data_IF_513441088938
#
_entry.id   IF_513441088938
#
_cell.length_a   1.000
_cell.length_b   1.000
_cell.length_c   1.000
_cell.angle_alpha   90.00
_cell.angle_beta   90.00
_cell.angle_gamma   90.00
#
_symmetry.space_group_name_H-M   'P 1'
#
loop_
_entity.id
_entity.type
_entity.pdbx_description
1 polymer ?
#
# COMPACT_ATOMS: atom_id res chain seq x y z
N UNK A 1 34.19 -27.35 -10.05
CA UNK A 1 33.60 -26.67 -11.00
C UNK A 1 31.73 -27.08 -11.44
N UNK A 2 31.38 -26.78 -10.64
CA UNK A 2 29.74 -26.98 -10.84
C UNK A 2 28.88 -26.17 -11.15
N UNK A 3 28.09 -26.48 -12.18
CA UNK A 3 27.66 -25.39 -12.85
C UNK A 3 26.39 -24.33 -12.31
N UNK A 4 26.31 -22.85 -12.60
CA UNK A 4 25.31 -22.08 -11.62
C UNK A 4 23.80 -22.05 -12.39
N UNK A 5 23.66 -23.05 -12.96
CA UNK A 5 22.53 -22.81 -13.25
C UNK A 5 21.22 -23.57 -12.24
N UNK A 6 21.39 -24.35 -11.22
CA UNK A 6 20.66 -25.16 -10.49
C UNK A 6 19.86 -24.59 -8.87
N UNK A 7 20.45 -23.39 -8.48
CA UNK A 7 20.01 -22.62 -7.74
C UNK A 7 18.73 -22.07 -7.53
N UNK A 8 17.97 -21.98 -8.48
CA UNK A 8 16.88 -20.88 -8.67
C UNK A 8 15.32 -21.62 -8.35
N UNK A 9 15.44 -23.41 -8.60
CA UNK A 9 14.52 -24.03 -9.15
C UNK A 9 13.95 -24.77 -7.47
N UNK A 10 14.78 -24.67 -6.55
CA UNK A 10 14.28 -25.46 -5.22
C UNK A 10 13.03 -24.62 -4.25
N UNK A 11 12.24 -23.84 -4.81
CA UNK A 11 11.70 -23.51 -3.90
C UNK A 11 10.23 -22.83 -4.31
N UNK A 12 9.24 -24.08 -4.34
CA UNK A 12 8.00 -24.23 -3.92
C UNK A 12 7.31 -25.46 -4.25
N UNK A 13 7.06 -25.93 -2.77
CA UNK A 13 6.02 -27.30 -2.65
C UNK A 13 4.55 -26.67 -3.01
N UNK A 14 4.07 -27.72 -3.49
CA UNK A 14 3.00 -28.31 -4.48
C UNK A 14 1.70 -27.75 -3.89
N UNK A 15 0.90 -27.08 -3.35
CA UNK A 15 -0.35 -27.10 -2.84
C UNK A 15 -0.79 -25.90 -2.72
N UNK A 16 -1.83 -26.00 -3.90
CA UNK A 16 -2.92 -24.48 -4.01
C UNK A 16 -3.69 -25.04 -4.69
N UNK A 17 -4.87 -25.43 -4.44
CA UNK A 17 -6.46 -25.54 -4.88
C UNK A 17 -6.91 -24.72 -5.33
N UNK A 18 -7.67 -24.97 -6.35
CA UNK A 18 -8.55 -23.83 -6.93
C UNK A 18 -9.99 -23.07 -6.36
N UNK A 19 -9.93 -22.35 -6.09
CA UNK A 19 -11.65 -21.55 -6.10
C UNK A 19 -11.50 -20.29 -7.02
N UNK A 20 -12.68 -20.75 -7.89
CA UNK A 20 -13.39 -19.27 -8.93
C UNK A 20 -13.94 -18.84 -8.08
N UNK A 21 -14.14 -17.88 -8.04
CA UNK A 21 -15.34 -17.15 -8.04
C UNK A 21 -15.09 -16.17 -8.70
N UNK A 22 -16.07 -15.81 -9.45
CA UNK A 22 -16.16 -14.46 -9.82
C UNK A 22 -17.64 -13.70 -9.70
N UNK A 23 -17.60 -12.43 -9.98
CA UNK A 23 -19.03 -11.54 -9.39
C UNK A 23 -19.32 -11.41 -8.03
N UNK A 24 -18.62 -9.75 -7.72
CA UNK A 24 -19.67 -8.71 -7.17
C UNK A 24 -18.72 -7.88 -7.14
N UNK A 25 -19.45 -6.77 -8.33
CA UNK A 25 -19.39 -5.39 -8.50
C UNK A 25 -20.77 -4.64 -8.54
N UNK A 26 -19.98 -3.83 -7.26
CA UNK A 26 -21.02 -1.97 -7.01
C UNK A 26 -22.31 -2.20 -6.79
N UNK A 27 -23.08 -1.69 -6.00
CA UNK A 27 -23.17 -0.45 -5.52
C UNK A 27 -23.99 -0.20 -3.98
N UNK A 28 -23.41 0.47 -3.15
CA UNK A 28 -23.89 1.16 -1.89
C UNK A 28 -23.38 2.39 -1.80
N UNK A 29 -23.22 3.40 -3.21
CA UNK A 29 -23.18 4.80 -2.49
C UNK A 29 -24.67 5.36 -2.87
N UNK A 30 -25.77 5.16 -1.96
CA UNK A 30 -26.81 6.05 -1.74
C UNK A 30 -27.41 5.50 -0.39
N UNK A 31 -27.14 5.90 0.78
CA UNK A 31 -27.88 5.95 1.94
C UNK A 31 -27.15 7.12 3.43
N UNK A 32 -27.92 8.22 2.51
CA UNK A 32 -27.48 9.72 3.65
C UNK A 32 -28.49 9.59 4.91
N UNK A 33 -28.06 8.75 5.75
CA UNK A 33 -28.87 9.22 6.82
C UNK A 33 -28.05 10.68 8.02
N UNK A 34 -29.25 11.04 7.67
CA UNK A 34 -28.85 12.13 9.03
C UNK A 34 -28.43 12.01 10.22
N UNK A 35 -27.12 11.79 10.65
CA UNK A 35 -27.51 12.11 12.26
C UNK A 35 -27.29 13.44 12.84
N UNK A 36 -28.02 13.42 13.41
CA UNK A 36 -28.44 14.77 14.86
C UNK A 36 -26.69 14.84 15.31
N UNK A 37 -26.66 16.16 15.92
CA UNK A 37 -25.63 16.37 17.08
C UNK A 37 -26.22 15.98 18.59
N UNK A 38 -25.75 14.77 18.67
CA UNK A 38 -25.50 14.19 20.18
C UNK A 38 -24.50 14.53 20.73
N UNK A 39 -24.70 15.22 21.82
CA UNK A 39 -23.34 15.62 22.65
C UNK A 39 -23.96 14.68 23.69
N UNK A 40 -23.01 12.84 23.55
CA UNK A 40 -23.11 12.40 24.70
C UNK A 40 -21.43 11.78 24.75
N UNK A 41 -20.95 11.65 25.87
CA UNK A 41 -19.85 11.64 26.72
C UNK A 41 -19.71 9.98 26.81
N UNK A 42 -20.17 9.19 25.58
CA UNK A 42 -19.58 7.50 25.07
C UNK A 42 -18.66 7.10 25.30
N UNK A 43 -17.75 7.02 26.03
CA UNK A 43 -16.44 5.93 25.75
C UNK A 43 -17.43 4.24 26.66
N UNK A 44 -18.10 3.39 26.04
CA UNK A 44 -17.71 2.80 25.63
C UNK A 44 -18.83 1.48 25.11
N UNK A 45 -19.40 1.93 23.58
CA UNK A 45 -20.60 1.24 23.54
C UNK A 45 -19.82 -0.22 22.86
N UNK A 46 -21.20 -1.44 23.01
CA UNK A 46 -20.59 -2.78 22.62
C UNK A 46 -20.28 -2.60 21.21
N UNK A 47 -20.91 -1.62 20.23
CA UNK A 47 -20.87 -1.34 18.67
C UNK A 47 -19.28 -1.15 18.69
N UNK A 48 -18.33 0.11 19.46
CA UNK A 48 -17.25 0.21 19.50
C UNK A 48 -16.46 -0.84 19.66
N UNK A 49 -16.38 -1.67 20.54
CA UNK A 49 -15.56 -2.65 21.02
C UNK A 49 -15.39 -3.90 19.63
N UNK A 50 -17.02 -4.46 18.90
CA UNK A 50 -17.13 -5.22 17.76
C UNK A 50 -16.35 -4.34 17.06
N UNK A 51 -16.16 -3.07 16.32
CA UNK A 51 -15.83 -2.67 15.43
C UNK A 51 -14.64 -2.97 15.29
N UNK A 52 -13.65 -2.37 16.20
CA UNK A 52 -11.90 -2.64 16.60
C UNK A 52 -11.76 -4.03 16.45
N UNK A 53 -12.63 -5.03 17.11
CA UNK A 53 -12.29 -6.37 17.24
C UNK A 53 -12.06 -7.02 15.47
N UNK A 54 -13.33 -6.30 14.77
CA UNK A 54 -13.73 -6.56 13.24
C UNK A 54 -12.02 -6.39 12.78
N UNK A 55 -11.93 -4.99 13.15
CA UNK A 55 -10.39 -4.38 12.55
C UNK A 55 -9.30 -5.35 11.89
N UNK A 56 -9.20 -5.63 13.65
CA UNK A 56 -7.62 -6.56 14.06
C UNK A 56 -8.03 -8.05 13.17
N UNK A 57 -8.83 -8.80 13.73
CA UNK A 57 -9.59 -9.79 13.07
C UNK A 57 -9.61 -9.82 11.17
N UNK A 58 -9.54 -9.09 10.77
CA UNK A 58 -9.32 -8.71 9.46
C UNK A 58 -8.06 -8.57 9.25
N UNK A 59 -7.15 -7.77 9.72
CA UNK A 59 -5.74 -7.38 9.58
C UNK A 59 -5.31 -8.90 9.30
N UNK A 60 -5.52 -9.15 10.80
CA UNK A 60 -4.81 -10.85 11.00
C UNK A 60 -4.87 -12.02 9.76
N UNK A 61 -6.38 -11.82 9.55
CA UNK A 61 -6.28 -13.01 8.12
C UNK A 61 -5.45 -12.15 7.07
N UNK A 62 -5.99 -11.31 6.86
CA UNK A 62 -4.89 -10.39 5.54
C UNK A 62 -3.61 -10.73 5.73
N UNK A 63 -2.83 -10.71 7.23
CA UNK A 63 -1.39 -10.84 7.75
C UNK A 63 -1.10 -12.57 7.67
N UNK A 64 -2.36 -13.44 7.99
CA UNK A 64 -1.96 -14.95 7.33
C UNK A 64 -1.35 -14.92 6.13
N UNK A 65 -2.50 -14.65 5.00
CA UNK A 65 -2.57 -14.83 4.00
C UNK A 65 -1.30 -14.68 2.99
N UNK A 66 -0.81 -13.22 3.36
CA UNK A 66 0.16 -12.24 3.24
C UNK A 66 1.72 -13.30 3.96
N UNK A 67 1.31 -13.74 4.86
CA UNK A 67 2.65 -15.01 5.49
C UNK A 67 3.00 -16.56 4.75
N UNK A 68 1.77 -17.14 3.77
CA UNK A 68 1.74 -18.12 2.88
C UNK A 68 2.77 -17.52 1.60
N UNK A 69 2.22 -16.74 1.38
CA UNK A 69 3.41 -16.24 0.24
C UNK A 69 4.39 -15.32 0.14
N UNK A 70 5.42 -15.43 -0.61
CA UNK A 70 6.77 -14.93 -0.44
C UNK A 70 7.48 -15.34 1.12
N UNK A 71 7.69 -15.86 1.94
CA UNK A 71 7.76 -16.21 3.21
C UNK A 71 9.74 -16.30 2.91
N UNK A 72 9.81 -17.21 1.92
CA UNK A 72 11.64 -17.23 1.88
C UNK A 72 12.03 -15.93 1.82
N UNK A 73 11.27 -15.16 0.26
CA UNK A 73 11.84 -13.73 -0.03
C UNK A 73 12.06 -12.99 1.07
N UNK A 74 11.08 -12.72 2.34
CA UNK A 74 10.69 -11.88 3.07
C UNK A 74 11.84 -11.95 4.20
N UNK A 75 11.92 -13.42 4.40
CA UNK A 75 13.35 -13.80 6.01
C UNK A 75 14.37 -13.34 4.80
N UNK A 76 14.60 -13.47 3.48
CA UNK A 76 15.78 -13.07 3.11
C UNK A 76 16.08 -11.77 2.93
N UNK A 77 15.35 -11.02 2.79
CA UNK A 77 15.28 -9.39 2.64
C UNK A 77 15.42 -8.89 4.12
N UNK A 78 14.77 -9.46 5.07
CA UNK A 78 14.87 -8.95 6.21
C UNK A 78 16.42 -9.70 6.81
N UNK A 79 17.13 -10.50 6.37
CA UNK A 79 18.55 -11.02 6.83
C UNK A 79 19.18 -9.80 6.02
N UNK A 80 19.15 -9.24 4.63
CA UNK A 80 19.94 -8.29 4.50
C UNK A 80 19.38 -6.58 4.92
N UNK A 81 18.57 -6.39 5.54
CA UNK A 81 17.66 -5.22 5.72
C UNK A 81 18.76 -5.11 7.42
N UNK A 82 19.09 -6.08 8.05
CA UNK A 82 19.67 -6.04 9.25
C UNK A 82 20.77 -5.90 8.88
N UNK A 83 21.70 -6.96 7.71
CA UNK A 83 22.92 -6.51 7.47
C UNK A 83 23.24 -5.20 6.91
N UNK A 84 22.86 -4.55 6.45
CA UNK A 84 23.02 -3.57 5.80
C UNK A 84 22.64 -2.18 7.10
N UNK A 85 21.70 -2.34 7.78
CA UNK A 85 21.70 -1.38 9.24
C UNK A 85 22.67 -1.61 10.21
N UNK A 86 23.14 -2.61 10.27
CA UNK A 86 24.35 -3.00 11.33
C UNK A 86 26.00 -2.46 10.59
N UNK A 87 26.10 -1.83 9.69
CA UNK A 87 27.37 -1.01 8.58
C UNK A 87 26.77 -0.03 8.47
N UNK A 88 28.12 1.03 8.05
CA UNK A 88 27.85 2.64 7.85
C UNK A 88 27.48 1.94 6.21
N UNK A 89 25.99 2.09 5.61
CA UNK A 89 25.55 2.17 4.81
C UNK A 89 25.31 3.49 3.78
N UNK A 90 25.52 4.66 4.64
CA UNK A 90 25.23 5.92 4.13
C UNK A 90 26.02 6.68 3.89
N UNK A 91 26.34 7.28 2.63
CA UNK A 91 27.67 8.36 2.72
C UNK A 91 27.30 9.60 2.14
N UNK A 92 26.05 9.80 2.45
CA UNK A 92 25.11 11.68 2.14
C UNK A 92 26.18 12.14 3.32
N UNK A 93 25.98 13.76 2.52
CA UNK A 93 26.43 14.65 2.98
C UNK A 93 25.85 15.55 4.31
N UNK A 94 24.43 14.50 4.78
CA UNK A 94 23.67 15.49 5.78
C UNK A 94 24.00 15.30 6.83
N UNK A 95 24.54 15.69 8.12
CA UNK A 95 24.77 14.92 9.41
C UNK A 95 23.60 14.41 10.21
N UNK A 96 23.71 13.79 11.04
CA UNK A 96 22.71 12.33 11.48
C UNK A 96 21.85 11.76 10.59
N UNK A 97 22.53 11.36 9.26
CA UNK A 97 21.73 10.43 8.28
C UNK A 97 22.34 8.81 8.71
N UNK A 98 22.31 8.17 9.94
CA UNK A 98 22.42 7.24 10.05
C UNK A 98 21.56 6.04 9.46
N UNK A 99 20.49 6.83 9.22
CA UNK A 99 19.02 5.96 8.91
C UNK A 99 18.30 6.37 7.82
N UNK A 100 19.48 7.01 6.35
CA UNK A 100 19.29 7.27 4.97
C UNK A 100 18.56 6.42 4.50
N UNK A 101 16.53 6.49 4.40
CA UNK A 101 16.18 5.40 3.51
C UNK A 101 16.21 5.28 2.09
N UNK A 102 16.64 6.44 1.55
CA UNK A 102 16.91 6.12 -0.12
C UNK A 102 18.83 5.30 0.11
N UNK A 103 19.57 5.67 1.10
CA UNK A 103 20.79 4.98 0.84
C UNK A 103 20.29 3.61 1.02
N UNK A 104 19.23 2.84 1.97
CA UNK A 104 18.94 2.00 2.53
C UNK A 104 17.93 1.28 1.09
N UNK A 105 17.16 1.47 0.41
CA UNK A 105 16.16 1.10 -0.41
C UNK A 105 17.51 1.06 -1.72
N UNK A 106 18.37 1.79 -1.82
CA UNK A 106 19.62 0.94 -2.90
C UNK A 106 19.98 0.05 -2.47
N UNK A 107 20.95 -0.17 -1.63
CA UNK A 107 21.74 -0.94 -0.59
C UNK A 107 21.03 -2.36 -0.37
N UNK A 108 19.79 -2.56 -0.23
CA UNK A 108 18.88 -3.59 -0.79
C UNK A 108 18.77 -3.96 -2.17
N UNK A 109 18.52 -3.21 -2.67
CA UNK A 109 18.46 -3.38 -4.21
C UNK A 109 19.54 -3.91 -4.87
N UNK A 110 20.47 -3.04 -5.01
CA UNK A 110 21.89 -4.08 -5.12
C UNK A 110 22.40 -5.65 -4.23
N UNK A 111 21.96 -5.68 -3.58
CA UNK A 111 22.35 -6.82 -2.67
C UNK A 111 21.63 -7.44 -3.22
N UNK A 112 20.07 -7.62 -3.49
CA UNK A 112 19.40 -8.53 -4.40
C UNK A 112 20.09 -9.03 -5.00
N UNK A 113 20.49 -7.73 -6.23
CA UNK A 113 20.61 -8.09 -7.46
C UNK A 113 22.18 -8.84 -7.82
N UNK A 114 23.00 -8.44 -6.84
CA UNK A 114 24.30 -9.59 -6.32
C UNK A 114 24.49 -10.97 -6.34
N UNK A 115 22.83 -10.76 -5.32
CA UNK A 115 22.57 -12.44 -5.64
C UNK A 115 21.48 -13.14 -6.60
N UNK A 116 21.46 -12.39 -7.94
CA UNK A 116 20.55 -13.20 -8.85
C UNK A 116 19.50 -12.97 -9.37
N UNK A 117 18.80 -11.93 -7.71
CA UNK A 117 17.31 -11.34 -8.17
C UNK A 117 17.29 -10.38 -8.96
N UNK A 118 16.30 -10.53 -9.79
CA UNK A 118 15.90 -9.16 -10.43
C UNK A 118 14.75 -8.37 -9.92
N UNK A 119 15.82 -7.59 -9.60
CA UNK A 119 15.39 -6.19 -8.68
C UNK A 119 15.51 -4.36 -9.37
N UNK A 120 14.38 -3.48 -9.24
CA UNK A 120 13.98 -2.44 -9.94
C UNK A 120 13.87 -1.69 -8.63
N UNK A 121 14.76 -0.64 -9.10
CA UNK A 121 14.03 0.85 -7.85
C UNK A 121 13.02 1.44 -8.52
N UNK A 122 11.54 1.32 -8.01
CA UNK A 122 10.45 2.01 -8.64
C UNK A 122 10.71 3.50 -7.96
N UNK A 123 9.98 4.66 -8.94
CA UNK A 123 9.56 6.00 -8.34
C UNK A 123 7.66 6.20 -8.36
N UNK A 124 7.00 6.05 -7.95
CA UNK A 124 6.20 6.77 -8.24
C UNK A 124 5.78 7.95 -7.97
N UNK A 125 4.58 8.91 -8.74
CA UNK A 125 4.96 10.09 -9.18
C UNK A 125 3.55 10.69 -8.93
N UNK A 126 2.68 11.46 -8.65
CA UNK A 126 1.54 12.41 -8.49
C UNK A 126 1.52 13.45 -8.27
N UNK A 127 0.38 14.04 -9.68
CA UNK A 127 0.74 15.49 -9.34
C UNK A 127 -0.33 16.16 -8.16
N UNK A 128 -0.15 17.36 -7.77
CA UNK A 128 -0.91 18.25 -7.00
C UNK A 128 -2.52 18.38 -7.53
N UNK A 129 -3.49 18.30 -6.82
CA UNK A 129 -4.56 18.44 -7.39
C UNK A 129 -4.96 19.46 -6.05
N UNK A 130 -6.40 20.27 -6.28
CA UNK A 130 -6.27 20.99 -5.28
C UNK A 130 -7.34 20.22 -3.69
N UNK A 131 -7.26 18.96 -3.66
CA UNK A 131 -8.20 17.87 -2.68
C UNK A 131 -6.40 17.31 -2.14
N UNK A 132 -5.03 17.21 -2.74
CA UNK A 132 -4.19 16.28 -2.72
C UNK A 132 -3.08 16.63 -3.07
N UNK A 133 -1.87 17.05 -2.34
CA UNK A 133 -0.12 17.53 -2.58
C UNK A 133 0.19 16.42 -3.68
N UNK A 134 0.58 17.08 -4.54
CA UNK A 134 1.93 16.26 -5.63
C UNK A 134 2.91 15.97 -4.28
N UNK A 135 3.69 14.88 -5.26
CA UNK A 135 4.68 14.03 -4.62
C UNK A 135 5.40 12.78 -5.00
N UNK A 136 5.97 12.18 -4.50
CA UNK A 136 6.70 10.92 -5.24
C UNK A 136 7.29 10.11 -4.07
N UNK A 137 7.13 8.74 -4.37
CA UNK A 137 7.28 7.66 -2.91
C UNK A 137 8.11 6.77 -4.19
N UNK A 138 9.48 5.91 -3.44
CA UNK A 138 10.48 5.18 -3.88
C UNK A 138 10.18 4.03 -3.25
N UNK A 139 10.02 2.85 -3.76
CA UNK A 139 9.90 1.65 -3.75
C UNK A 139 11.00 0.56 -4.48
N UNK A 140 11.10 -0.76 -3.92
CA UNK A 140 11.86 -1.61 -4.79
C UNK A 140 11.12 -3.14 -5.14
N UNK A 141 11.09 -2.75 -6.22
CA UNK A 141 10.19 -4.15 -6.99
C UNK A 141 11.10 -5.39 -7.12
N UNK A 142 10.94 -6.57 -6.99
CA UNK A 142 11.36 -7.90 -7.09
C UNK A 142 10.61 -8.72 -7.76
N UNK A 143 10.98 -9.26 -9.12
CA UNK A 143 10.83 -10.22 -10.32
C UNK A 143 11.02 -11.58 -9.88
N UNK A 144 10.15 -12.49 -9.54
CA UNK A 144 10.64 -13.89 -9.20
C UNK A 144 10.18 -14.85 -10.54
N UNK A 145 10.71 -15.35 -11.26
CA UNK A 145 10.64 -16.53 -11.92
C UNK A 145 10.49 -18.08 -11.14
N UNK A 146 9.22 -18.54 -11.35
CA UNK A 146 8.79 -19.91 -11.55
C UNK A 146 9.46 -20.83 -11.70
N UNK A 147 10.27 -21.90 -11.18
CA UNK A 147 10.78 -22.70 -12.59
C UNK A 147 9.63 -23.12 -13.45
N UNK A 148 8.03 -23.63 -12.79
CA UNK A 148 7.46 -24.42 -13.56
C UNK A 148 6.14 -23.55 -14.67
N UNK A 149 6.53 -22.14 -14.27
CA UNK A 149 5.84 -21.21 -15.27
C UNK A 149 6.40 -19.82 -16.07
N UNK A 150 5.82 -19.65 -17.10
CA UNK A 150 6.60 -19.12 -17.97
C UNK A 150 6.48 -17.58 -17.44
N UNK A 151 5.39 -17.62 -15.97
CA UNK A 151 4.45 -16.22 -15.69
C UNK A 151 5.83 -15.90 -14.72
N UNK A 152 6.72 -14.63 -14.84
CA UNK A 152 6.70 -13.81 -13.56
C UNK A 152 6.00 -13.35 -12.41
N UNK A 153 6.45 -13.44 -11.35
CA UNK A 153 5.32 -13.24 -10.15
C UNK A 153 6.35 -11.73 -9.34
N UNK A 154 5.63 -10.55 -9.06
CA UNK A 154 6.12 -9.38 -8.96
C UNK A 154 5.53 -9.26 -7.40
N UNK A 155 7.25 -8.70 -6.63
CA UNK A 155 6.93 -8.29 -5.61
C UNK A 155 7.28 -6.95 -4.89
N UNK A 156 6.49 -6.31 -4.28
CA UNK A 156 6.81 -4.94 -3.69
C UNK A 156 7.88 -5.11 -2.66
N UNK A 157 9.22 -4.53 -2.20
CA UNK A 157 9.49 -3.85 -1.32
C UNK A 157 9.23 -2.65 -0.62
N UNK A 158 8.70 -2.78 0.36
CA UNK A 158 8.40 -1.26 1.02
C UNK A 158 9.12 -1.61 2.55
N UNK A 159 10.04 -0.45 2.92
CA UNK A 159 11.16 -0.60 3.79
C UNK A 159 10.47 0.20 5.48
N UNK A 160 9.25 1.16 5.28
CA UNK A 160 8.82 1.95 6.14
C UNK A 160 7.60 1.65 6.65
N UNK A 161 6.90 0.15 5.69
CA UNK A 161 5.47 0.26 5.98
C UNK A 161 5.02 0.72 7.35
N UNK A 162 5.21 0.20 8.48
CA UNK A 162 4.64 0.71 10.06
C UNK A 162 4.33 2.09 9.97
N UNK A 163 5.92 2.68 9.66
CA UNK A 163 6.26 3.86 9.98
C UNK A 163 4.93 4.85 9.23
N UNK A 164 4.62 4.83 8.02
CA UNK A 164 3.91 5.79 6.98
C UNK A 164 2.42 5.25 7.80
N UNK A 165 2.15 4.79 8.80
CA UNK A 165 0.99 4.44 9.18
C UNK A 165 1.34 5.08 10.65
N UNK A 166 2.32 5.73 11.45
CA UNK A 166 2.19 6.10 12.62
C UNK A 166 1.73 7.37 12.51
N UNK A 167 0.49 7.15 13.79
CA UNK A 167 0.10 8.85 14.18
C UNK A 167 0.05 9.13 15.37
N UNK A 168 1.05 9.90 15.79
CA UNK A 168 1.59 10.58 17.27
C UNK A 168 0.48 10.91 18.27
N UNK A 169 -0.85 11.51 18.03
CA UNK A 169 -2.09 11.43 18.58
C UNK A 169 -2.81 10.86 18.36
N UNK A 170 -3.08 9.42 17.81
CA UNK A 170 -3.68 8.18 17.46
C UNK A 170 -4.42 7.62 18.90
N UNK A 171 -5.46 7.21 18.68
CA UNK A 171 -6.29 6.46 20.03
C UNK A 171 -5.61 4.89 20.30
N UNK A 172 -5.41 4.55 21.69
CA UNK A 172 -4.88 3.05 21.72
C UNK A 172 -5.13 2.10 20.78
N UNK A 173 -6.67 1.87 20.80
CA UNK A 173 -7.59 1.07 19.51
C UNK A 173 -6.52 1.18 18.17
N UNK A 174 -6.31 2.38 17.26
CA UNK A 174 -5.80 2.53 15.99
C UNK A 174 -3.80 1.90 16.63
N UNK A 175 -3.64 2.49 17.81
CA UNK A 175 -2.31 1.74 17.96
C UNK A 175 -2.41 0.55 17.87
N UNK A 176 -3.19 -0.16 18.73
CA UNK A 176 -2.88 -1.67 18.37
C UNK A 176 -3.02 -2.06 17.01
N UNK A 177 -3.80 -1.75 16.04
CA UNK A 177 -4.22 -2.35 14.85
C UNK A 177 -2.80 -1.84 14.13
N UNK A 178 -2.32 -0.83 14.25
CA UNK A 178 -0.43 -0.54 13.74
C UNK A 178 0.54 -1.40 14.19
N UNK A 179 0.34 -1.84 15.60
CA UNK A 179 1.53 -2.28 16.10
C UNK A 179 1.50 -4.08 15.48
N UNK A 180 0.98 -4.41 15.07
CA UNK A 180 0.04 -5.73 14.55
C UNK A 180 0.80 -5.39 12.80
N UNK A 181 1.22 -4.38 12.34
CA UNK A 181 1.71 -4.53 11.07
C UNK A 181 3.45 -4.55 11.31
N UNK A 182 3.62 -5.39 9.77
CA UNK A 182 4.99 -5.38 9.79
C UNK A 182 5.80 -3.86 9.84
N UNK A 183 7.28 -4.52 10.25
CA UNK A 183 8.02 -3.12 10.18
C UNK A 183 8.17 -3.20 8.70
N UNK A 184 8.61 -3.60 7.45
CA UNK A 184 8.63 -3.17 6.38
C UNK A 184 7.70 -4.59 5.42
N UNK A 185 7.29 -4.58 4.44
CA UNK A 185 6.63 -5.37 3.55
C UNK A 185 7.25 -6.26 2.38
N UNK A 186 6.84 -7.07 2.22
CA UNK A 186 7.32 -7.89 1.06
C UNK A 186 6.63 -8.45 0.63
N UNK A 187 5.53 -8.30 -0.44
CA UNK A 187 4.76 -9.22 -1.06
C UNK A 187 3.52 -8.60 -2.56
N UNK A 188 2.84 -9.48 -2.58
CA UNK A 188 2.21 -8.35 -3.81
C UNK A 188 1.26 -7.51 -3.52
N UNK A 189 0.58 -6.79 -4.69
CA UNK A 189 -0.35 -5.65 -4.55
C UNK A 189 -1.45 -5.72 -4.29
N UNK A 190 -2.05 -6.85 -3.80
CA UNK A 190 -3.52 -7.37 -3.39
C UNK A 190 -3.57 -6.71 -1.69
N UNK A 191 -2.76 -7.93 -1.12
CA UNK A 191 -2.03 -7.80 0.29
C UNK A 191 -2.05 -6.19 0.90
N UNK A 192 -0.94 -5.51 -0.27
CA UNK A 192 -0.42 -3.96 0.32
C UNK A 192 -1.80 -3.49 0.33
N UNK A 193 -2.75 -3.29 -0.86
CA UNK A 193 -3.92 -2.77 -1.20
C UNK A 193 -4.99 -2.83 0.04
N UNK A 194 -5.48 -4.24 0.43
CA UNK A 194 -5.74 -4.83 1.56
C UNK A 194 -5.57 -4.16 2.95
N UNK A 195 -4.40 -4.28 3.41
CA UNK A 195 -4.19 -3.52 4.54
C UNK A 195 -3.81 -2.26 4.59
N UNK A 196 -3.30 -1.58 3.19
CA UNK A 196 -3.76 0.36 3.07
C UNK A 196 -4.81 0.42 3.51
N UNK A 197 -5.48 -0.51 2.87
CA UNK A 197 -7.48 -0.01 3.47
C UNK A 197 -8.02 0.20 4.81
N UNK A 198 -7.75 -1.36 5.10
CA UNK A 198 -8.10 -1.67 6.79
C UNK A 198 -7.30 -0.81 7.63
N UNK A 199 -6.01 -0.05 7.66
CA UNK A 199 -5.95 0.75 8.27
C UNK A 199 -6.31 2.14 7.88
N UNK A 200 -6.07 2.90 6.79
CA UNK A 200 -6.69 3.84 6.75
C UNK A 200 -7.99 3.92 6.75
N UNK A 201 -9.07 3.00 6.97
CA UNK A 201 -10.35 3.21 7.64
C UNK A 201 -10.39 3.55 8.99
N UNK A 202 -9.26 2.40 9.73
CA UNK A 202 -9.07 2.75 11.22
C UNK A 202 -9.06 4.14 11.79
N UNK A 203 -7.66 4.53 11.02
CA UNK A 203 -7.30 5.84 11.13
C UNK A 203 -8.06 7.20 11.05
N UNK A 204 -9.00 6.64 10.05
CA UNK A 204 -10.29 7.83 10.04
C UNK A 204 -11.44 7.65 11.20
N UNK A 205 -11.45 6.04 11.72
CA UNK A 205 -12.56 6.46 12.76
C UNK A 205 -11.62 6.86 14.05
N UNK A 206 -10.19 6.94 14.16
CA UNK A 206 -9.71 7.20 15.49
C UNK A 206 -9.61 8.39 15.54
N UNK A 207 -9.17 9.49 14.05
CA UNK A 207 -8.99 10.44 14.02
C UNK A 207 -10.82 11.42 14.47
N UNK A 208 -11.90 10.83 13.64
CA UNK A 208 -13.27 11.28 14.33
C UNK A 208 -13.44 10.87 15.47
N UNK A 209 -13.09 9.72 16.43
CA UNK A 209 -13.23 9.64 17.90
C UNK A 209 -12.30 11.10 18.80
N UNK A 210 -11.47 11.60 18.17
CA UNK A 210 -10.53 12.55 18.56
C UNK A 210 -10.89 13.64 18.64
N UNK A 211 -12.09 14.06 17.69
CA UNK A 211 -12.31 15.10 17.04
C UNK A 211 -11.15 15.76 16.24
N UNK A 212 -10.34 15.01 15.47
CA UNK A 212 -9.57 15.67 14.44
C UNK A 212 -9.78 15.38 13.02
N UNK A 213 -8.55 16.46 12.23
CA UNK A 213 -8.83 15.84 11.09
C UNK A 213 -7.78 15.34 10.62
N UNK A 214 -8.18 14.47 9.73
CA UNK A 214 -7.22 13.35 9.33
C UNK A 214 -6.34 13.77 8.08
N UNK A 215 -5.15 13.93 8.10
CA UNK A 215 -4.11 14.54 6.91
C UNK A 215 -4.47 14.03 5.43
N UNK A 216 -4.18 14.50 4.59
CA UNK A 216 -4.21 14.10 3.28
C UNK A 216 -3.56 12.86 2.96
N UNK A 217 -2.53 12.77 3.42
CA UNK A 217 -1.86 12.11 2.90
C UNK A 217 -1.69 10.13 4.10
N UNK A 218 -2.57 10.75 5.16
CA UNK A 218 -2.88 9.31 5.53
C UNK A 218 -4.12 8.80 5.14
N UNK A 219 -4.87 9.19 4.14
CA UNK A 219 -6.45 8.99 3.39
C UNK A 219 -5.70 7.78 2.43
N UNK A 220 -6.99 6.78 2.39
CA UNK A 220 -6.73 5.80 1.51
C UNK A 220 -5.71 6.01 0.94
N UNK A 221 -6.63 6.95 -0.35
CA UNK A 221 -6.55 6.97 -1.94
C UNK A 221 -4.82 7.80 -2.14
N UNK A 222 -4.89 8.65 -1.09
CA UNK A 222 -3.14 8.99 -1.01
C UNK A 222 -1.97 7.80 -1.00
N UNK A 223 -2.67 7.25 0.21
CA UNK A 223 -1.40 5.98 0.13
C UNK A 223 -1.44 5.10 -0.45
N UNK A 224 -2.25 4.45 -1.57
CA UNK A 224 -2.43 4.25 -2.37
C UNK A 224 -1.21 4.37 -3.80
N UNK A 225 -1.24 5.82 -3.83
CA UNK A 225 -0.79 6.36 -4.62
C UNK A 225 0.73 6.62 -4.63
N UNK A 226 1.51 5.97 -3.60
CA UNK A 226 3.10 5.23 -3.49
C UNK A 226 3.52 4.35 -3.95
N UNK A 227 1.98 3.44 -4.07
CA UNK A 227 2.19 1.95 -5.13
C UNK A 227 1.72 2.03 -6.36
N UNK A 228 1.10 3.27 -6.75
CA UNK A 228 0.52 3.54 -8.10
C UNK A 228 1.27 2.65 -9.41
N UNK A 229 2.18 3.01 -9.31
CA UNK A 229 3.42 1.73 -10.06
C UNK A 229 3.25 0.61 -10.75
N UNK A 230 3.16 -0.26 -9.25
CA UNK A 230 3.01 -1.07 -8.56
C UNK A 230 1.32 -1.96 -9.23
N UNK A 231 1.02 -1.54 -8.61
CA UNK A 231 -0.78 -1.80 -8.79
C UNK A 231 -1.55 -1.62 -10.16
N UNK A 232 -1.59 -2.17 -10.62
CA UNK A 232 -1.90 -2.11 -12.30
C UNK A 232 -3.58 -2.04 -12.03
N UNK A 233 -4.75 -2.44 -10.90
CA UNK A 233 -5.61 -1.98 -11.10
C UNK A 233 -5.69 -0.61 -10.42
N UNK A 234 -5.06 -0.30 -10.37
CA UNK A 234 -5.16 1.32 -9.48
C UNK A 234 -5.18 2.14 -10.75
N UNK A 235 -4.16 2.22 -11.76
CA UNK A 235 -4.33 2.73 -12.75
C UNK A 235 -5.55 2.98 -13.75
N UNK A 236 -6.59 1.35 -13.60
CA UNK A 236 -7.81 1.82 -14.70
C UNK A 236 -8.92 2.60 -13.81
N UNK A 237 -9.23 2.82 -12.55
CA UNK A 237 -10.08 3.34 -11.64
C UNK A 237 -10.03 4.97 -12.00
N UNK A 238 -8.57 5.14 -11.64
CA UNK A 238 -8.88 6.65 -11.45
C UNK A 238 -8.15 7.38 -13.09
N UNK A 239 -8.22 7.01 -14.13
CA UNK A 239 -7.70 7.43 -15.46
C UNK A 239 -9.35 7.39 -15.86
N UNK A 240 -10.63 6.51 -15.59
CA UNK A 240 -12.39 6.47 -16.07
C UNK A 240 -12.35 7.86 -15.02
N UNK A 241 -11.93 8.08 -13.83
CA UNK A 241 -12.85 9.24 -13.01
C UNK A 241 -12.18 10.29 -13.34
N UNK A 242 -10.54 10.77 -13.72
CA UNK A 242 -10.31 12.01 -14.74
C UNK A 242 -10.87 12.08 -15.66
N UNK A 243 -11.16 10.86 -16.90
CA UNK A 243 -11.98 11.48 -18.22
C UNK A 243 -13.02 11.78 -17.97
N UNK A 244 -14.36 11.21 -16.96
CA UNK A 244 -15.39 11.94 -16.57
C UNK A 244 -15.77 13.07 -16.42
N UNK A 245 -14.78 13.50 -15.64
CA UNK A 245 -14.84 15.42 -14.76
C UNK A 245 -14.38 15.92 -16.29
N UNK A 246 -14.05 15.63 -17.04
CA UNK A 246 -13.53 16.26 -18.35
C UNK A 246 -14.79 16.32 -19.47
N UNK A 247 -15.59 15.90 -19.39
CA UNK A 247 -16.57 16.07 -20.38
C UNK A 247 -17.98 16.95 -19.93
N UNK A 248 -17.27 17.92 -19.13
CA UNK A 248 -18.64 19.03 -18.70
C UNK A 248 -17.73 20.59 -19.83
N UNK A 249 -18.40 20.90 -20.84
CA UNK A 249 -17.90 22.13 -20.89
C UNK A 249 -17.68 22.02 -22.60
N UNK A 250 -18.76 22.05 -23.56
CA UNK A 250 -18.63 22.57 -24.43
C UNK A 250 -20.60 22.45 -25.48
N UNK A 251 -21.52 23.17 -25.08
CA UNK A 251 -22.43 23.64 -26.07
C UNK A 251 -22.70 24.92 -26.08
N UNK A 252 -22.18 26.01 -26.73
CA UNK A 252 -22.16 27.75 -26.97
C UNK A 252 -23.81 27.52 -28.06
N UNK A 253 -24.81 28.06 -28.24
CA UNK A 253 -25.65 28.49 -29.38
C UNK A 253 -25.10 28.87 -30.74
N UNK A 254 -25.74 28.24 -31.56
CA UNK A 254 -25.54 29.01 -32.98
C UNK A 254 -26.28 29.85 -33.36
N UNK A 255 -25.67 31.11 -33.44
CA UNK A 255 -26.33 32.57 -34.26
C UNK A 255 -26.51 32.01 -34.76
N UNK A 256 -28.03 32.09 -35.17
CA UNK A 256 -28.29 32.20 -36.81
C UNK A 256 -28.77 34.19 -37.23
N UNK A 257 -27.77 34.31 -38.35
CA UNK A 257 -27.49 35.73 -39.04
C UNK A 257 -28.55 35.64 -40.48
N UNK A 258 -29.54 36.31 -40.12
CA UNK A 258 -30.63 36.96 -41.10
C UNK A 258 -29.92 37.69 -42.92
N UNK A 259 -29.90 36.81 -43.86
CA UNK A 259 -29.65 37.99 -44.96
C UNK A 259 -30.42 37.10 -45.76
N UNK A 260 -31.14 37.37 -46.88
CA UNK A 260 -32.35 38.38 -47.30
C UNK A 260 -33.32 37.90 -47.63
#
# INVERSE_FOLDING_TARGET
>A
MESFEEKVCVFMDEHSYHSNESELHASLEDLCLSEQQSSDSEEDSPQRILYWDSQVALLQEILERYNITGSKLRQEVGRIINKIKASDFCSCLKPNSHNCITCLRRRVATVLSDRGITTNLCMSKWKSTHKVPGGSHEYIEVIASTSTRKRQIRFLIELELKEQFQIAKAGEEYQKIVSCLPEFYVGKAEYLTAIVRVVCDAAKKSMKKKKMHLAPWRKNGFMQMKWSGFNQTYHHHHIQQASESNMGFSRAPNAVVAVN
#
